data_IF_228023743938
#
_entry.id   IF_228023743938
#
_cell.length_a   1.000
_cell.length_b   1.000
_cell.length_c   1.000
_cell.angle_alpha   90.00
_cell.angle_beta   90.00
_cell.angle_gamma   90.00
#
_symmetry.space_group_name_H-M   'P 1'
#
loop_
_entity.id
_entity.type
_entity.pdbx_description
1 polymer ?
#
# COMPACT_ATOMS: atom_id res chain seq x y z
N UNK A 1 -29.32 10.20 51.69
CA UNK A 1 -27.96 9.62 51.04
C UNK A 1 -28.30 8.11 50.64
N UNK A 2 -28.42 7.67 49.41
CA UNK A 2 -29.05 6.20 48.41
C UNK A 2 -27.99 6.40 47.44
N UNK A 3 -27.02 5.37 47.80
CA UNK A 3 -25.71 5.31 47.28
C UNK A 3 -26.18 4.20 45.59
N UNK A 4 -26.30 4.99 44.72
CA UNK A 4 -26.40 4.39 42.72
C UNK A 4 -25.32 3.35 43.15
N UNK A 5 -25.73 2.53 43.17
CA UNK A 5 -24.84 1.03 43.04
C UNK A 5 -24.24 1.37 41.08
N UNK A 6 -23.03 1.50 40.83
CA UNK A 6 -22.54 1.71 39.44
C UNK A 6 -22.39 -0.21 39.01
N UNK A 7 -23.16 -0.56 38.34
CA UNK A 7 -23.69 -1.95 37.27
C UNK A 7 -22.34 -1.77 36.74
N UNK A 8 -21.16 -2.90 36.78
CA UNK A 8 -19.73 -2.88 36.02
C UNK A 8 -20.36 -2.78 34.31
N UNK A 9 -19.96 -2.24 33.80
CA UNK A 9 -20.30 -2.71 31.90
C UNK A 9 -19.65 -3.38 31.38
N UNK A 10 -20.39 -4.36 31.34
CA UNK A 10 -19.83 -5.82 30.89
C UNK A 10 -19.56 -5.58 29.45
N UNK A 11 -18.49 -5.16 28.57
CA UNK A 11 -18.80 -4.99 26.78
C UNK A 11 -18.42 -6.32 26.27
N UNK A 12 -19.14 -6.92 25.36
CA UNK A 12 -19.12 -7.76 24.47
C UNK A 12 -18.56 -7.54 23.15
N UNK A 13 -17.74 -8.08 23.25
CA UNK A 13 -16.40 -7.25 21.85
C UNK A 13 -17.26 -7.27 20.37
N UNK A 14 -17.79 -6.31 19.57
CA UNK A 14 -18.42 -6.72 18.35
C UNK A 14 -16.76 -7.84 17.82
N UNK A 15 -17.43 -8.82 16.78
CA UNK A 15 -16.53 -10.03 16.22
C UNK A 15 -16.81 -9.51 14.89
N UNK A 16 -15.13 -8.78 14.77
CA UNK A 16 -15.29 -8.29 13.36
C UNK A 16 -15.41 -9.85 12.67
N UNK A 17 -15.61 -9.97 11.25
CA UNK A 17 -15.59 -11.59 11.03
C UNK A 17 -14.28 -11.91 9.87
N UNK A 18 -13.40 -11.94 9.98
CA UNK A 18 -12.21 -12.55 9.38
C UNK A 18 -11.92 -13.02 8.08
N UNK A 19 -13.11 -13.73 7.15
CA UNK A 19 -12.93 -14.33 6.16
C UNK A 19 -12.95 -13.33 4.83
N UNK A 20 -12.14 -12.58 4.52
CA UNK A 20 -12.26 -11.78 2.85
C UNK A 20 -13.34 -10.64 2.82
N UNK A 21 -14.33 -10.78 4.31
CA UNK A 21 -15.13 -9.30 4.00
C UNK A 21 -15.02 -8.03 5.21
N UNK A 22 -14.83 -7.07 5.31
CA UNK A 22 -14.73 -6.13 5.87
C UNK A 22 -15.93 -5.72 6.29
N UNK A 23 -16.56 -6.33 7.56
CA UNK A 23 -17.66 -5.89 7.76
C UNK A 23 -18.07 -6.67 9.28
N UNK A 24 -19.34 -6.09 9.81
CA UNK A 24 -19.50 -5.60 11.12
C UNK A 24 -20.83 -5.63 11.03
N UNK A 25 -21.44 -7.03 11.91
CA UNK A 25 -22.66 -7.16 13.06
C UNK A 25 -23.40 -6.31 13.18
N UNK A 26 -24.02 -4.97 13.14
CA UNK A 26 -24.80 -4.16 13.48
C UNK A 26 -25.70 -4.84 14.56
N UNK A 27 -25.91 -4.86 15.79
CA UNK A 27 -27.20 -5.37 17.01
C UNK A 27 -27.84 -4.08 17.11
N UNK A 28 -28.67 -3.24 16.25
CA UNK A 28 -29.85 -2.72 16.63
C UNK A 28 -31.33 -2.35 15.89
N UNK A 29 -31.04 -3.18 14.58
CA UNK A 29 -31.95 -3.16 13.68
C UNK A 29 -33.62 -4.05 14.09
N UNK A 30 -34.14 -4.05 14.39
CA UNK A 30 -35.59 -4.50 14.48
C UNK A 30 -36.21 -5.43 13.51
N UNK A 31 -35.08 -5.39 12.36
CA UNK A 31 -35.57 -5.99 11.10
C UNK A 31 -33.92 -6.46 10.92
N UNK A 32 -33.86 -7.80 11.09
CA UNK A 32 -32.18 -8.47 10.13
C UNK A 32 -31.26 -7.94 10.99
N UNK A 33 -30.18 -8.69 11.50
CA UNK A 33 -28.80 -8.32 11.19
C UNK A 33 -28.01 -7.84 9.86
N UNK A 34 -27.76 -7.17 10.00
CA UNK A 34 -27.45 -6.22 8.63
C UNK A 34 -25.99 -6.07 8.74
N UNK A 35 -25.49 -7.01 8.27
CA UNK A 35 -23.91 -6.83 7.76
C UNK A 35 -23.45 -6.15 6.87
N UNK A 36 -22.69 -4.60 7.36
CA UNK A 36 -22.21 -3.54 6.64
C UNK A 36 -20.67 -3.03 6.37
N UNK A 37 -20.36 -2.65 5.41
CA UNK A 37 -18.56 -2.55 5.29
C UNK A 37 -18.17 -1.92 6.44
N UNK A 38 -17.25 -1.78 7.00
CA UNK A 38 -16.57 -0.98 7.89
C UNK A 38 -16.50 0.79 8.04
N UNK A 39 -16.32 0.61 6.61
CA UNK A 39 -16.67 1.95 5.64
C UNK A 39 -17.94 2.51 6.08
N UNK A 40 -18.71 1.89 5.54
CA UNK A 40 -20.52 1.88 6.04
C UNK A 40 -20.77 2.33 7.19
N UNK A 41 -20.21 1.50 7.92
CA UNK A 41 -20.01 1.58 9.96
C UNK A 41 -20.14 2.76 10.08
N UNK A 42 -18.74 3.86 9.62
CA UNK A 42 -18.19 4.72 10.16
C UNK A 42 -18.90 6.23 10.09
N UNK A 43 -19.90 5.69 8.68
CA UNK A 43 -20.71 7.02 8.00
C UNK A 43 -21.98 6.97 9.04
N UNK A 44 -22.70 5.93 9.25
CA UNK A 44 -24.13 5.80 9.38
C UNK A 44 -24.66 5.53 10.47
N UNK A 45 -23.36 4.68 11.55
CA UNK A 45 -23.81 3.94 12.73
C UNK A 45 -24.05 5.19 13.96
N UNK A 46 -24.52 4.95 14.72
CA UNK A 46 -24.67 6.30 16.45
C UNK A 46 -23.22 6.18 16.59
N UNK A 47 -23.19 7.48 17.06
CA UNK A 47 -21.36 8.34 17.87
C UNK A 47 -20.88 6.73 18.90
N UNK A 48 -21.67 5.93 19.74
CA UNK A 48 -21.31 5.23 20.37
C UNK A 48 -21.02 3.78 19.37
N UNK A 49 -21.43 3.73 18.53
CA UNK A 49 -21.03 2.39 17.75
C UNK A 49 -19.80 2.67 17.26
N UNK A 50 -19.81 3.81 16.62
CA UNK A 50 -18.41 4.42 16.01
C UNK A 50 -17.54 4.48 16.70
N UNK A 51 -17.49 5.00 17.99
CA UNK A 51 -16.48 4.61 19.08
C UNK A 51 -16.16 3.16 19.67
N UNK A 52 -16.65 2.49 19.36
CA UNK A 52 -16.82 0.80 20.00
C UNK A 52 -15.75 0.16 18.65
N UNK A 53 -16.59 0.65 17.51
CA UNK A 53 -15.78 -0.07 16.47
C UNK A 53 -14.02 0.31 16.28
N UNK A 54 -13.81 1.95 16.47
CA UNK A 54 -12.64 2.08 16.31
C UNK A 54 -12.02 1.45 17.77
N UNK A 55 -12.64 1.01 18.52
CA UNK A 55 -11.77 0.84 19.63
C UNK A 55 -11.40 -1.07 19.60
N UNK A 56 -12.43 -1.55 18.75
CA UNK A 56 -12.33 -2.63 18.43
C UNK A 56 -10.96 -2.88 17.60
N UNK A 57 -10.76 -1.89 16.38
CA UNK A 57 -9.64 -1.87 15.65
C UNK A 57 -8.37 -1.50 15.85
N UNK A 58 -8.32 -0.96 17.09
CA UNK A 58 -7.10 -0.96 18.23
C UNK A 58 -6.80 -1.69 18.85
N UNK A 59 -7.79 -2.71 19.38
CA UNK A 59 -7.57 -3.83 19.93
C UNK A 59 -6.60 -4.89 19.04
N UNK A 60 -6.83 -4.87 17.62
CA UNK A 60 -6.39 -6.08 17.01
C UNK A 60 -4.91 -5.59 16.44
N UNK A 61 -5.07 -5.50 14.82
CA UNK A 61 -4.11 -4.96 14.13
C UNK A 61 -3.98 -3.57 13.70
N UNK A 62 -3.87 -2.54 13.93
CA UNK A 62 -4.15 -1.07 13.48
C UNK A 62 -3.80 -0.67 12.15
N UNK A 63 -2.63 -1.34 12.19
CA UNK A 63 -2.19 -1.17 10.66
C UNK A 63 -2.54 -1.80 9.39
N UNK A 64 -3.37 -3.07 9.79
CA UNK A 64 -4.22 -3.37 8.72
C UNK A 64 -5.36 -2.52 8.18
N UNK A 65 -5.73 -1.72 9.24
CA UNK A 65 -6.96 -0.96 9.01
C UNK A 65 -6.59 0.56 9.16
N UNK A 66 -5.49 0.74 8.88
CA UNK A 66 -4.70 2.12 8.41
C UNK A 66 -5.22 2.86 7.11
N UNK A 67 -6.34 2.54 6.19
CA UNK A 67 -7.16 3.01 5.59
C UNK A 67 -8.44 3.80 6.08
N UNK A 68 -8.83 2.69 7.44
CA UNK A 68 -10.46 3.01 7.68
C UNK A 68 -9.92 4.40 9.30
N UNK A 69 -9.12 4.01 9.51
CA UNK A 69 -8.41 5.16 10.30
C UNK A 69 -8.03 6.48 9.79
N UNK A 70 -7.53 6.58 8.68
CA UNK A 70 -7.59 7.83 7.69
C UNK A 70 -9.04 8.57 7.52
N UNK A 71 -9.81 7.47 7.31
CA UNK A 71 -11.55 7.51 7.04
C UNK A 71 -11.81 8.84 8.35
N UNK A 72 -11.36 7.51 9.63
CA UNK A 72 -12.06 8.07 10.68
C UNK A 72 -11.58 9.50 11.45
N UNK A 73 -10.76 10.15 10.82
CA UNK A 73 -9.55 10.88 10.91
C UNK A 73 -10.83 12.70 10.56
N UNK A 74 -11.41 12.29 9.64
CA UNK A 74 -12.39 13.17 8.83
C UNK A 74 -13.70 13.52 9.47
N UNK A 75 -14.29 11.82 10.44
CA UNK A 75 -15.65 11.91 11.12
C UNK A 75 -15.90 13.21 11.88
N UNK A 76 -17.27 13.30 12.07
CA UNK A 76 -17.76 14.24 13.00
C UNK A 76 -17.97 14.42 14.56
N UNK A 77 -17.54 12.79 15.08
CA UNK A 77 -16.93 12.69 16.26
C UNK A 77 -15.94 13.47 17.15
N UNK A 78 -15.40 14.03 17.75
CA UNK A 78 -13.99 14.32 18.21
C UNK A 78 -13.42 12.95 18.72
N UNK A 79 -14.10 12.30 19.53
CA UNK A 79 -13.96 10.88 20.11
C UNK A 79 -13.17 9.51 19.14
N UNK A 80 -14.09 9.61 17.95
CA UNK A 80 -13.04 8.84 16.96
C UNK A 80 -12.31 9.97 16.38
N UNK A 81 -12.15 10.91 16.28
CA UNK A 81 -11.00 11.49 15.40
C UNK A 81 -9.55 11.62 16.07
N UNK A 82 -9.81 11.27 17.68
CA UNK A 82 -8.75 12.07 18.72
C UNK A 82 -8.44 10.16 18.77
N UNK A 83 -9.02 8.88 18.71
CA UNK A 83 -8.38 7.43 18.86
C UNK A 83 -8.05 7.29 17.28
N UNK A 84 -8.61 7.59 16.32
CA UNK A 84 -8.03 6.93 15.20
C UNK A 84 -6.26 8.53 15.15
N UNK A 85 -6.30 9.57 14.97
CA UNK A 85 -5.08 10.41 15.21
C UNK A 85 -3.99 9.64 16.42
N UNK A 86 -4.38 8.92 17.59
CA UNK A 86 -3.72 8.69 18.49
C UNK A 86 -3.03 7.46 17.95
N UNK A 87 -3.58 6.36 16.94
CA UNK A 87 -3.46 5.13 16.68
C UNK A 87 -2.24 5.42 15.65
N UNK A 88 -2.80 6.09 14.45
CA UNK A 88 -1.62 6.45 13.81
C UNK A 88 -0.53 7.06 13.70
N UNK A 89 -0.61 7.78 15.34
CA UNK A 89 0.82 8.41 15.49
C UNK A 89 1.59 7.58 16.20
N UNK A 90 0.99 6.16 17.06
CA UNK A 90 1.42 5.20 17.28
C UNK A 90 2.08 4.20 16.35
N UNK A 91 1.19 4.58 15.23
CA UNK A 91 1.88 3.36 13.75
C UNK A 91 3.23 3.86 13.31
N UNK A 92 3.09 5.53 13.44
CA UNK A 92 3.76 5.94 12.68
C UNK A 92 5.26 5.99 13.15
N UNK A 93 5.12 6.04 14.34
CA UNK A 93 6.44 6.10 15.44
C UNK A 93 6.83 4.65 15.64
N UNK A 94 6.21 3.73 15.46
CA UNK A 94 6.47 1.97 15.52
C UNK A 94 7.25 2.04 14.29
N UNK A 95 7.37 2.30 12.95
CA UNK A 95 7.25 2.07 11.46
C UNK A 95 8.50 3.02 11.53
N UNK A 96 8.98 4.33 12.47
CA UNK A 96 10.12 4.83 12.13
C UNK A 96 10.92 4.58 13.23
N UNK A 97 10.70 3.99 14.05
CA UNK A 97 11.64 3.18 15.06
C UNK A 97 12.42 1.61 14.65
N UNK A 98 11.24 1.54 13.61
CA UNK A 98 11.81 -0.17 12.77
C UNK A 98 12.61 0.45 11.92
N UNK A 99 12.24 1.53 11.17
CA UNK A 99 13.48 2.57 9.77
C UNK A 99 14.69 2.42 10.35
N UNK A 100 14.82 3.12 11.64
CA UNK A 100 16.02 2.85 12.53
C UNK A 100 16.77 2.10 12.68
N UNK A 101 16.07 0.98 13.02
CA UNK A 101 16.80 -0.51 13.22
C UNK A 101 17.62 -1.08 11.96
N UNK A 102 16.67 -0.94 11.29
CA UNK A 102 16.95 -1.28 9.91
C UNK A 102 18.21 -0.32 8.96
N UNK A 103 18.17 0.83 9.43
CA UNK A 103 19.30 1.70 8.95
C UNK A 103 20.56 1.24 9.96
N UNK A 104 20.36 1.38 11.10
CA UNK A 104 21.64 0.81 11.84
C UNK A 104 22.52 -0.43 11.71
N UNK A 105 21.34 -1.79 11.26
CA UNK A 105 21.83 -2.54 10.96
C UNK A 105 22.63 -2.53 9.48
N UNK A 106 22.01 -2.00 8.38
CA UNK A 106 22.46 -1.75 7.10
C UNK A 106 23.69 -0.75 7.21
N UNK A 107 24.25 -0.37 8.40
CA UNK A 107 25.48 0.29 8.47
C UNK A 107 26.23 -0.66 9.17
N UNK A 108 26.09 -1.46 9.80
CA UNK A 108 26.70 -2.41 10.67
C UNK A 108 27.54 -3.33 9.86
N UNK A 109 26.33 -3.69 8.56
CA UNK A 109 26.76 -4.71 7.68
C UNK A 109 26.10 -4.45 6.26
N UNK A 110 26.32 -3.53 5.63
CA UNK A 110 25.68 -3.01 4.02
C UNK A 110 25.69 -4.10 3.24
N UNK A 111 26.93 -5.53 3.20
CA UNK A 111 26.96 -6.20 2.01
C UNK A 111 25.92 -7.62 2.48
N UNK A 112 25.56 -7.71 3.78
CA UNK A 112 24.52 -8.56 4.36
C UNK A 112 23.56 -8.55 2.92
N UNK A 113 22.77 -9.86 2.47
CA UNK A 113 21.98 -9.86 1.33
C UNK A 113 20.29 -9.69 2.37
N UNK A 114 20.26 -10.30 3.48
CA UNK A 114 19.52 -10.47 4.43
C UNK A 114 19.02 -8.93 5.13
N UNK A 115 20.30 -8.45 5.64
CA UNK A 115 19.91 -6.75 5.99
C UNK A 115 19.66 -5.71 4.83
N UNK A 116 19.79 -5.76 3.78
CA UNK A 116 19.65 -5.59 2.92
C UNK A 116 17.78 -5.17 1.88
N UNK A 117 17.51 -6.65 2.15
CA UNK A 117 16.09 -7.30 1.89
C UNK A 117 15.41 -6.63 2.97
N UNK A 118 15.50 -6.97 4.04
CA UNK A 118 14.75 -6.32 5.15
C UNK A 118 14.73 -4.60 5.11
N UNK A 119 15.57 -4.41 5.30
CA UNK A 119 15.41 -2.27 4.83
C UNK A 119 14.73 -2.03 4.17
N UNK A 120 14.62 -2.76 2.68
CA UNK A 120 14.27 -2.14 1.97
C UNK A 120 12.57 -2.72 1.48
N UNK A 121 12.43 -3.77 2.08
CA UNK A 121 11.15 -4.09 2.83
C UNK A 121 10.50 -3.20 3.79
N UNK A 122 11.02 -2.88 5.12
CA UNK A 122 10.69 -2.00 6.03
C UNK A 122 10.58 -0.69 5.20
N UNK A 123 11.20 -0.16 4.30
CA UNK A 123 11.12 1.04 3.02
C UNK A 123 9.57 1.45 2.28
N UNK A 124 9.17 -0.20 1.91
CA UNK A 124 8.37 -0.07 0.84
C UNK A 124 7.16 -0.44 2.04
N UNK A 125 7.25 -0.89 2.65
CA UNK A 125 5.93 -0.81 3.86
C UNK A 125 5.85 0.51 4.49
N UNK A 126 6.87 1.30 4.87
CA UNK A 126 6.66 2.97 5.25
C UNK A 126 5.67 3.63 4.04
N UNK A 127 6.61 3.25 2.86
CA UNK A 127 5.88 4.22 1.56
C UNK A 127 4.57 3.57 1.16
N UNK A 128 4.36 2.88 1.63
CA UNK A 128 2.63 2.03 1.36
C UNK A 128 1.65 2.87 2.07
N UNK A 129 2.05 2.97 3.40
CA UNK A 129 1.15 3.27 4.62
C UNK A 129 0.96 5.41 4.36
N UNK A 130 1.77 5.94 3.45
CA UNK A 130 1.83 6.88 2.89
C UNK A 130 2.06 7.74 4.41
N UNK A 131 3.20 6.92 5.32
CA UNK A 131 3.77 7.86 6.56
C UNK A 131 4.58 8.72 6.59
N UNK A 132 5.48 9.18 5.52
CA UNK A 132 6.39 10.39 4.89
C UNK A 132 5.31 10.65 3.94
N UNK A 133 5.82 11.94 4.09
CA UNK A 133 5.23 12.94 2.20
C UNK A 133 6.28 13.71 2.07
N UNK A 134 6.08 14.55 1.59
CA UNK A 134 6.99 15.61 0.35
C UNK A 134 8.66 14.72 -0.15
N UNK A 135 9.27 15.73 0.81
CA UNK A 135 11.25 15.80 1.00
C UNK A 135 11.42 14.18 1.06
N UNK A 136 10.68 13.78 2.59
CA UNK A 136 10.57 12.58 3.12
C UNK A 136 10.06 11.55 2.50
N UNK A 137 9.39 11.42 1.67
CA UNK A 137 8.94 10.08 1.44
C UNK A 137 10.01 10.21 -0.07
N UNK A 138 10.46 10.99 -0.55
CA UNK A 138 11.59 11.38 -1.25
C UNK A 138 12.86 10.90 -1.33
N UNK A 139 13.60 10.94 0.23
CA UNK A 139 14.38 10.45 0.40
C UNK A 139 14.54 8.98 0.74
N UNK A 140 13.43 8.54 1.10
CA UNK A 140 12.94 7.25 1.34
C UNK A 140 12.70 6.19 0.19
N UNK A 141 12.41 6.72 -0.93
CA UNK A 141 12.67 6.08 -2.32
C UNK A 141 13.99 6.62 -2.61
N UNK A 142 14.57 7.08 -2.35
CA UNK A 142 16.09 7.18 -2.76
C UNK A 142 16.79 6.06 -2.39
N UNK A 143 16.67 5.95 -1.15
CA UNK A 143 16.96 4.87 -0.46
C UNK A 143 16.86 3.56 -0.66
N UNK A 144 15.58 3.50 -1.23
CA UNK A 144 15.02 1.93 -1.38
C UNK A 144 15.49 1.54 -2.95
N UNK A 145 15.63 2.57 -3.58
CA UNK A 145 16.52 2.36 -5.08
C UNK A 145 17.60 2.48 -5.06
N UNK A 146 18.77 2.78 -4.06
CA UNK A 146 19.79 2.16 -4.06
C UNK A 146 19.80 0.64 -3.13
N UNK A 147 19.06 0.84 -2.46
CA UNK A 147 18.88 -0.78 -1.96
C UNK A 147 18.78 -1.79 -2.64
N UNK A 148 17.74 -1.52 -3.79
CA UNK A 148 17.68 -2.55 -4.59
C UNK A 148 18.36 -2.65 -5.82
N UNK A 149 19.47 -1.82 -6.04
CA UNK A 149 20.32 -1.70 -7.09
C UNK A 149 21.27 -2.41 -6.21
N UNK A 150 21.55 -2.56 -5.06
CA UNK A 150 22.70 -2.96 -4.78
C UNK A 150 22.45 -4.81 -4.13
N UNK A 151 20.88 -5.14 -4.18
CA UNK A 151 20.50 -6.41 -4.13
C UNK A 151 20.60 -6.79 -5.43
N UNK A 152 20.23 -5.94 -6.66
CA UNK A 152 20.38 -6.86 -7.83
C UNK A 152 22.21 -6.92 -8.18
N UNK A 153 22.73 -6.53 -7.64
CA UNK A 153 24.52 -6.81 -8.16
C UNK A 153 24.45 -8.12 -7.73
N UNK A 154 24.25 -8.38 -6.57
CA UNK A 154 24.62 -9.93 -6.07
C UNK A 154 23.83 -11.60 -6.13
N UNK A 155 22.31 -10.63 -6.81
CA UNK A 155 21.39 -11.72 -6.93
C UNK A 155 21.78 -12.94 -8.87
N UNK A 156 21.53 -13.96 -8.68
CA UNK A 156 21.43 -14.69 -10.14
C UNK A 156 20.72 -14.13 -10.78
N UNK A 157 20.97 -13.85 -11.93
CA UNK A 157 20.33 -13.10 -13.31
C UNK A 157 18.72 -13.50 -13.14
N UNK A 158 18.12 -14.54 -13.22
CA UNK A 158 16.59 -15.23 -13.18
C UNK A 158 16.40 -14.66 -12.02
N UNK A 159 16.77 -14.22 -10.68
CA UNK A 159 16.00 -13.99 -9.66
C UNK A 159 15.57 -12.50 -9.74
N UNK A 160 16.18 -11.57 -10.69
CA UNK A 160 16.60 -9.83 -10.74
C UNK A 160 15.19 -9.75 -11.23
N UNK A 161 14.24 -10.71 -11.75
CA UNK A 161 13.05 -9.72 -12.28
C UNK A 161 11.92 -9.20 -11.29
N UNK A 162 11.78 -9.94 -9.73
CA UNK A 162 11.12 -9.53 -9.18
C UNK A 162 12.00 -8.07 -8.38
N UNK A 163 13.31 -8.06 -7.92
CA UNK A 163 13.51 -6.76 -8.01
C UNK A 163 13.58 -5.51 -8.77
N UNK A 164 14.19 -5.85 -10.46
CA UNK A 164 14.21 -5.28 -11.17
C UNK A 164 12.67 -4.39 -11.91
N UNK A 165 11.31 -5.21 -11.15
CA UNK A 165 10.25 -4.17 -11.33
C UNK A 165 9.66 -3.71 -10.07
N UNK A 166 9.96 -3.68 -9.12
CA UNK A 166 10.09 -3.34 -8.36
C UNK A 166 11.34 -1.89 -8.45
N UNK A 167 12.31 -1.70 -8.64
CA UNK A 167 13.09 -0.79 -8.85
C UNK A 167 12.61 0.53 -9.94
N UNK A 168 12.35 0.14 -11.21
CA UNK A 168 11.71 0.19 -12.35
C UNK A 168 10.23 0.93 -11.43
N UNK A 169 9.46 0.71 -11.17
CA UNK A 169 8.13 1.25 -10.16
C UNK A 169 8.75 2.46 -9.17
N UNK A 170 9.96 2.40 -8.59
CA UNK A 170 10.43 3.06 -7.56
C UNK A 170 11.19 4.60 -8.58
N UNK A 171 12.15 3.85 -9.61
CA UNK A 171 12.24 5.20 -10.31
C UNK A 171 11.47 5.85 -10.59
N UNK A 172 9.68 5.29 -11.53
CA UNK A 172 8.91 5.89 -12.29
C UNK A 172 8.32 7.09 -11.06
N UNK A 173 8.37 6.48 -9.97
CA UNK A 173 7.56 7.67 -8.76
C UNK A 173 8.78 8.61 -8.10
N UNK A 174 9.97 8.46 -8.68
CA UNK A 174 10.73 9.68 -8.54
C UNK A 174 10.89 10.36 -9.78
N UNK A 175 10.74 9.75 -10.72
CA UNK A 175 10.23 11.00 -12.30
C UNK A 175 11.95 10.27 -12.50
N UNK A 176 12.66 9.39 -12.36
CA UNK A 176 13.75 9.16 -13.26
C UNK A 176 13.40 8.44 -14.26
N UNK A 177 12.85 8.92 -14.84
CA UNK A 177 12.41 8.35 -16.63
C UNK A 177 13.37 7.71 -17.31
N UNK A 178 14.53 8.21 -17.53
CA UNK A 178 15.74 7.52 -18.07
C UNK A 178 15.90 6.20 -17.45
N UNK A 179 16.13 6.37 -16.34
CA UNK A 179 16.72 5.17 -15.79
C UNK A 179 16.05 4.12 -15.33
N UNK A 180 14.29 4.53 -15.22
CA UNK A 180 13.53 3.47 -15.39
C UNK A 180 13.62 2.74 -16.86
N UNK A 181 13.36 3.53 -17.98
CA UNK A 181 13.58 2.99 -19.47
C UNK A 181 14.81 1.99 -19.06
N UNK A 182 15.92 2.27 -18.91
CA UNK A 182 16.65 1.58 -18.62
C UNK A 182 16.43 0.37 -18.37
N UNK A 183 16.41 0.19 -17.10
CA UNK A 183 15.73 -0.94 -16.15
C UNK A 183 14.59 -1.38 -17.04
N UNK A 184 13.64 -1.23 -17.45
CA UNK A 184 12.23 -1.45 -17.95
C UNK A 184 12.86 -2.89 -19.48
N UNK A 185 13.74 -1.55 -20.30
CA UNK A 185 14.52 -2.63 -21.57
C UNK A 185 15.42 -3.61 -21.33
N UNK A 186 15.86 -3.91 -20.16
CA UNK A 186 17.00 -4.82 -19.58
C UNK A 186 15.63 -6.14 -19.48
N UNK A 187 14.93 -5.64 -18.68
CA UNK A 187 13.45 -6.75 -18.04
C UNK A 187 12.90 -7.23 -19.05
N UNK A 188 12.46 -6.35 -20.44
CA UNK A 188 11.76 -6.85 -21.41
C UNK A 188 12.11 -7.47 -22.23
N UNK A 189 13.84 -7.04 -22.58
CA UNK A 189 14.42 -8.34 -23.54
C UNK A 189 14.64 -9.23 -22.74
N UNK A 190 14.77 -9.53 -21.94
CA UNK A 190 14.68 -10.82 -20.96
C UNK A 190 13.91 -12.10 -21.03
N UNK A 191 12.78 -10.93 -20.17
CA UNK A 191 11.27 -11.76 -19.86
C UNK A 191 9.97 -10.73 -20.88
N UNK A 192 10.63 -11.21 -22.14
CA UNK A 192 9.63 -10.32 -23.33
C UNK A 192 7.95 -10.56 -22.64
N UNK A 193 7.51 -12.01 -22.63
CA UNK A 193 6.18 -12.07 -22.29
C UNK A 193 5.77 -11.82 -20.96
N UNK A 194 6.42 -11.22 -20.01
CA UNK A 194 6.10 -11.09 -18.90
C UNK A 194 4.68 -9.77 -18.83
N UNK A 195 4.44 -9.52 -17.98
CA UNK A 195 3.27 -8.44 -18.29
C UNK A 195 3.93 -7.22 -17.35
N UNK A 196 4.57 -7.18 -16.40
CA UNK A 196 4.88 -6.14 -15.18
C UNK A 196 5.75 -4.90 -16.23
N UNK A 197 6.94 -5.60 -16.42
CA UNK A 197 7.52 -4.20 -17.28
C UNK A 197 6.90 -3.51 -18.07
N UNK A 198 6.38 -4.04 -19.06
CA UNK A 198 5.42 -3.62 -20.58
C UNK A 198 4.06 -2.76 -19.74
N UNK A 199 3.43 -3.04 -18.74
CA UNK A 199 2.82 -2.33 -17.99
C UNK A 199 3.11 -0.90 -16.95
N UNK A 200 4.20 -0.87 -16.74
CA UNK A 200 5.02 0.33 -16.51
C UNK A 200 5.80 1.12 -17.43
N UNK A 201 5.92 -0.29 -18.70
CA UNK A 201 6.22 1.44 -19.46
C UNK A 201 5.14 2.10 -20.21
N UNK A 202 3.94 1.91 -20.01
CA UNK A 202 2.73 2.24 -20.38
C UNK A 202 2.06 2.96 -19.80
N UNK A 203 2.43 2.78 -18.36
CA UNK A 203 2.35 4.20 -17.58
C UNK A 203 3.17 5.06 -16.89
N UNK A 204 4.57 5.02 -17.31
CA UNK A 204 5.38 5.63 -17.58
C UNK A 204 5.06 6.75 -18.85
N UNK A 205 4.70 6.16 -19.85
CA UNK A 205 4.52 6.73 -21.46
C UNK A 205 3.14 7.78 -21.11
N UNK A 206 2.40 7.21 -20.37
CA UNK A 206 1.12 7.71 -19.79
C UNK A 206 1.04 8.89 -19.20
N UNK A 207 1.99 8.77 -18.35
CA UNK A 207 2.48 9.83 -16.89
C UNK A 207 3.23 11.34 -17.62
N UNK A 208 4.19 10.86 -18.72
CA UNK A 208 4.75 11.85 -19.55
C UNK A 208 3.91 12.29 -20.86
N UNK A 209 2.19 12.23 -20.89
CA UNK A 209 1.46 12.36 -21.97
C UNK A 209 1.77 12.15 -23.33
N UNK A 210 2.75 11.00 -23.70
CA UNK A 210 3.26 10.81 -24.94
C UNK A 210 2.77 9.46 -25.39
N UNK A 211 2.22 9.90 -26.22
CA UNK A 211 0.88 9.29 -26.89
C UNK A 211 1.75 7.93 -27.90
N UNK A 212 2.67 8.61 -28.63
CA UNK A 212 3.35 7.87 -29.59
C UNK A 212 4.10 6.82 -29.22
N UNK A 213 4.92 7.11 -28.19
CA UNK A 213 5.09 6.29 -27.05
C UNK A 213 4.59 5.12 -26.75
N UNK A 214 3.28 5.27 -26.36
CA UNK A 214 2.46 4.31 -25.57
C UNK A 214 1.89 3.41 -26.85
N UNK A 215 1.11 3.91 -27.86
CA UNK A 215 1.13 3.61 -29.11
C UNK A 215 2.38 2.41 -29.60
N UNK A 216 4.14 2.74 -29.51
CA UNK A 216 4.41 1.74 -29.61
C UNK A 216 4.54 1.01 -28.71
N UNK A 217 4.78 1.09 -27.57
CA UNK A 217 4.59 -0.01 -26.39
C UNK A 217 3.46 -1.15 -26.55
N UNK A 218 2.62 -0.46 -26.82
CA UNK A 218 0.93 -1.51 -27.02
C UNK A 218 1.71 -2.43 -28.50
N UNK A 219 2.24 -1.78 -29.84
CA UNK A 219 2.30 -2.60 -30.47
C UNK A 219 3.52 -3.45 -30.59
N UNK A 220 4.24 -3.29 -29.46
CA UNK A 220 4.89 -4.23 -29.09
C UNK A 220 5.03 -5.45 -28.81
N UNK A 221 3.83 -5.34 -27.08
CA UNK A 221 3.24 -6.24 -26.38
C UNK A 221 2.60 -6.78 -27.30
N UNK A 222 1.90 -6.20 -28.88
CA UNK A 222 1.22 -7.40 -29.25
C UNK A 222 2.03 -8.31 -29.86
N UNK A 223 3.35 -7.68 -30.33
CA UNK A 223 4.48 -8.74 -31.09
C UNK A 223 5.18 -9.77 -30.16
N UNK A 224 6.14 -9.33 -28.73
CA UNK A 224 5.86 -10.63 -27.95
C UNK A 224 5.21 -10.88 -27.32
N UNK A 225 3.97 -10.91 -27.79
CA UNK A 225 2.81 -11.86 -27.17
C UNK A 225 3.04 -12.18 -26.02
N UNK A 226 2.74 -10.97 -24.98
CA UNK A 226 2.80 -10.69 -23.87
C UNK A 226 1.42 -10.97 -23.10
N UNK A 227 1.84 -12.31 -22.04
CA UNK A 227 1.04 -13.09 -21.24
C UNK A 227 0.34 -11.81 -20.34
N UNK A 228 -0.86 -11.34 -20.68
CA UNK A 228 -1.72 -10.17 -19.96
C UNK A 228 -2.32 -11.24 -18.68
N UNK A 229 -2.49 -10.99 -17.80
CA UNK A 229 -3.52 -11.28 -16.52
C UNK A 229 -5.13 -10.44 -16.98
N UNK A 230 -6.21 -10.81 -15.74
CA UNK A 230 -7.41 -9.82 -16.41
C UNK A 230 -6.65 -8.72 -15.85
N UNK A 231 -6.40 -8.12 -14.79
CA UNK A 231 -5.89 -6.84 -15.08
C UNK A 231 -5.23 -6.30 -15.83
N UNK A 232 -4.34 -6.89 -16.83
CA UNK A 232 -3.11 -6.24 -17.78
C UNK A 232 -4.02 -5.79 -18.54
N UNK A 233 -4.82 -7.08 -19.05
CA UNK A 233 -5.91 -6.92 -20.25
C UNK A 233 -6.80 -5.34 -20.32
N UNK A 234 -7.23 -5.30 -18.82
CA UNK A 234 -8.09 -4.44 -18.87
C UNK A 234 -7.53 -2.45 -18.80
N UNK A 235 -5.94 -2.85 -18.57
CA UNK A 235 -5.14 -1.44 -18.84
C UNK A 235 -5.18 -1.47 -20.20
N UNK A 236 -4.55 -2.50 -21.13
CA UNK A 236 -3.99 -1.97 -22.41
C UNK A 236 -5.54 -2.13 -23.14
N UNK A 237 -6.75 -2.37 -22.75
CA UNK A 237 -7.63 -2.29 -23.73
C UNK A 237 -8.04 -0.62 -23.23
N UNK A 238 -8.05 0.03 -22.03
CA UNK A 238 -8.15 1.13 -21.76
C UNK A 238 -7.29 2.14 -22.68
N UNK A 239 -6.25 1.65 -22.76
CA UNK A 239 -4.92 2.55 -23.06
C UNK A 239 -5.55 2.28 -25.24
N UNK A 240 -5.87 1.27 -25.26
CA UNK A 240 -6.38 0.80 -26.92
C UNK A 240 -7.53 1.87 -27.32
N UNK A 241 -8.82 2.06 -26.31
CA UNK A 241 -9.91 2.46 -26.79
C UNK A 241 -9.67 4.26 -26.37
N UNK A 242 -8.57 4.58 -26.37
CA UNK A 242 -8.10 6.08 -25.76
C UNK A 242 -8.01 6.77 -25.02
N UNK A 243 -8.04 6.15 -23.73
CA UNK A 243 -7.88 6.44 -22.57
C UNK A 243 -8.36 7.49 -22.13
N UNK A 244 -10.13 7.80 -22.60
CA UNK A 244 -11.47 8.53 -21.93
C UNK A 244 -11.11 7.98 -20.21
N UNK A 245 -11.09 8.24 -19.24
CA UNK A 245 -12.00 8.30 -18.18
C UNK A 245 -13.65 7.92 -18.31
#
# INVERSE_FOLDING_TARGET
MSRREKTPFRMEPFRVDDELHRSIRVENREDAASTVPLEEALLLDSAEQRRKLILSVLMDDPVQYYDLLEQARLNDDSEVVHYAATAMAQISKQADAALQRHAARFTADPKDPAVLAEYAAALEASLALGLAQGRAAQLQRQQLERLLKMQMADQPKEEQYGLGCRLAKVQLELAEYAAAEQTLAELTARWPVRETPWLLRLRSAAARKDGAELARWLAEMERAQVYLSAAGRREVDFWKGGGQP
#
